data_IF_266077221741
#
_entry.id   IF_266077221741
#
_cell.length_a   1.000
_cell.length_b   1.000
_cell.length_c   1.000
_cell.angle_alpha   90.00
_cell.angle_beta   90.00
_cell.angle_gamma   90.00
#
_symmetry.space_group_name_H-M   'P 1'
#
loop_
_entity.id
_entity.type
_entity.pdbx_description
1 polymer ?
#
# COMPACT_ATOMS: atom_id res chain seq x y z
N UNK A 1 -14.69 14.29 18.41
CA UNK A 1 -14.58 15.95 18.10
C UNK A 1 -15.14 16.21 17.61
N UNK A 2 -16.08 17.89 18.46
CA UNK A 2 -16.95 18.73 17.80
C UNK A 2 -16.54 20.36 17.56
N UNK A 3 -16.85 20.93 16.99
CA UNK A 3 -16.24 22.01 16.57
C UNK A 3 -17.00 23.18 16.08
N UNK A 4 -17.57 24.45 17.23
CA UNK A 4 -18.08 25.37 16.49
C UNK A 4 -17.58 26.45 15.75
N UNK A 5 -17.75 26.43 14.33
CA UNK A 5 -17.41 27.89 13.49
C UNK A 5 -18.14 29.00 13.82
N UNK A 6 -16.89 30.30 14.09
CA UNK A 6 -17.29 31.44 13.92
C UNK A 6 -17.76 31.83 12.83
N UNK A 7 -19.06 31.75 12.37
CA UNK A 7 -19.57 32.14 10.67
C UNK A 7 -20.51 33.44 11.20
N UNK A 8 -20.16 34.50 10.12
CA UNK A 8 -21.02 35.72 9.80
C UNK A 8 -22.41 35.06 9.32
N UNK A 9 -23.29 35.73 10.14
CA UNK A 9 -24.96 35.39 9.52
C UNK A 9 -25.41 36.49 8.63
N UNK A 10 -26.42 36.53 8.19
CA UNK A 10 -26.91 37.01 6.73
C UNK A 10 -27.30 38.60 7.44
N UNK A 11 -26.88 39.12 9.17
CA UNK A 11 -27.02 40.56 9.32
C UNK A 11 -25.75 41.25 8.96
N UNK A 12 -24.55 40.19 9.10
CA UNK A 12 -22.84 40.52 9.11
C UNK A 12 -22.67 40.39 10.63
N UNK A 13 -23.26 39.87 11.75
CA UNK A 13 -22.69 39.65 12.71
C UNK A 13 -21.89 38.38 12.86
N UNK A 14 -20.95 38.18 13.81
CA UNK A 14 -20.19 37.07 13.64
C UNK A 14 -20.87 36.17 15.03
N UNK A 15 -21.05 35.05 14.75
CA UNK A 15 -21.93 34.03 15.48
C UNK A 15 -21.38 32.97 15.42
N UNK A 16 -21.67 31.55 16.61
CA UNK A 16 -21.36 30.39 16.00
C UNK A 16 -22.10 29.88 15.19
N UNK A 17 -21.76 28.27 14.14
CA UNK A 17 -22.24 28.04 13.62
C UNK A 17 -23.56 27.24 14.61
N UNK A 18 -24.46 26.89 14.06
CA UNK A 18 -25.73 26.02 14.14
C UNK A 18 -25.26 25.00 14.52
N UNK A 19 -24.69 23.97 13.46
CA UNK A 19 -24.41 22.50 14.17
C UNK A 19 -22.70 22.56 14.00
N UNK A 20 -22.15 22.09 14.56
CA UNK A 20 -21.21 21.16 15.03
C UNK A 20 -19.96 21.02 13.81
N UNK A 21 -19.07 20.97 13.18
CA UNK A 21 -17.86 20.06 12.92
C UNK A 21 -17.90 18.97 13.96
N UNK A 22 -18.08 17.94 13.05
CA UNK A 22 -17.50 16.81 13.75
C UNK A 22 -16.58 15.48 12.99
N UNK A 23 -15.52 14.82 13.94
CA UNK A 23 -14.49 14.86 13.36
C UNK A 23 -13.89 13.48 14.16
N UNK A 24 -14.07 11.31 13.74
CA UNK A 24 -13.91 10.55 14.62
C UNK A 24 -12.62 10.28 14.46
N UNK A 25 -12.16 10.05 15.34
CA UNK A 25 -10.19 8.99 15.54
C UNK A 25 -10.72 8.26 16.00
N UNK A 26 -9.84 6.92 14.46
CA UNK A 26 -9.95 5.61 15.20
C UNK A 26 -8.36 5.38 15.09
N UNK A 27 -8.19 4.48 16.45
CA UNK A 27 -6.44 3.96 16.80
C UNK A 27 -6.15 2.79 17.18
N UNK A 28 -5.48 2.13 16.26
CA UNK A 28 -4.47 1.14 16.27
C UNK A 28 -3.93 0.83 17.60
N UNK A 29 -4.01 0.74 18.62
CA UNK A 29 -3.24 0.80 20.59
C UNK A 29 -2.88 2.04 19.85
N UNK A 30 -1.58 2.72 19.82
CA UNK A 30 -1.33 4.02 20.18
C UNK A 30 -1.25 5.35 18.91
N UNK A 31 -1.32 4.37 17.43
CA UNK A 31 -1.66 4.80 16.44
C UNK A 31 -2.61 5.85 16.22
N UNK A 32 -2.73 6.43 15.33
CA UNK A 32 -4.14 7.18 14.65
C UNK A 32 -4.47 6.87 13.25
N UNK A 33 -4.98 5.73 13.05
CA UNK A 33 -5.04 5.25 11.76
C UNK A 33 -5.94 5.66 11.21
N UNK A 34 -7.14 6.64 11.88
CA UNK A 34 -8.42 6.91 11.29
C UNK A 34 -9.07 8.31 11.25
N UNK A 35 -9.24 9.51 10.27
CA UNK A 35 -9.79 10.08 10.28
C UNK A 35 -10.91 10.32 9.92
N UNK A 36 -12.28 11.00 10.13
CA UNK A 36 -13.45 10.53 9.66
C UNK A 36 -14.21 12.00 10.14
N UNK A 37 -14.72 12.85 8.77
CA UNK A 37 -15.20 13.87 9.09
C UNK A 37 -17.04 13.67 8.46
N UNK A 38 -17.63 14.59 8.58
CA UNK A 38 -19.18 14.62 7.61
C UNK A 38 -18.62 14.38 5.83
N UNK A 39 -17.51 15.01 5.66
CA UNK A 39 -17.52 14.25 4.06
C UNK A 39 -16.32 13.47 3.45
N UNK A 40 -15.04 12.97 4.33
CA UNK A 40 -13.96 12.01 3.88
C UNK A 40 -13.75 11.18 4.87
N UNK A 41 -13.13 9.86 4.72
CA UNK A 41 -12.19 9.30 5.87
C UNK A 41 -10.99 8.75 5.00
N UNK A 42 -10.14 9.63 5.66
CA UNK A 42 -8.84 9.12 5.71
C UNK A 42 -8.21 7.61 6.64
N UNK A 43 -7.48 6.48 5.77
CA UNK A 43 -6.73 5.88 6.57
C UNK A 43 -5.52 5.78 6.41
N UNK A 44 -4.72 5.59 7.97
CA UNK A 44 -3.79 5.62 7.58
C UNK A 44 -2.57 4.00 7.59
N UNK A 45 -1.94 4.28 6.81
CA UNK A 45 -1.38 2.72 6.93
C UNK A 45 0.29 3.72 7.64
N UNK A 46 0.50 2.72 8.67
CA UNK A 46 1.98 2.92 8.99
C UNK A 46 3.45 2.10 9.07
N UNK A 47 4.59 2.39 8.86
CA UNK A 47 5.50 1.84 8.88
C UNK A 47 5.43 0.51 10.30
N UNK A 48 5.70 -0.68 10.19
CA UNK A 48 5.35 -1.54 10.98
C UNK A 48 6.67 -1.15 12.34
N UNK A 49 5.89 -1.27 13.75
CA UNK A 49 6.72 -0.53 15.11
C UNK A 49 6.99 0.89 14.86
N UNK A 50 6.54 1.64 14.03
CA UNK A 50 6.81 3.30 13.87
C UNK A 50 6.05 3.91 13.56
N UNK A 51 5.73 5.10 14.07
CA UNK A 51 4.88 6.31 13.97
C UNK A 51 4.98 6.96 12.49
N UNK A 52 5.86 6.87 11.60
CA UNK A 52 5.90 7.16 10.25
C UNK A 52 5.03 6.77 9.41
N UNK A 53 4.28 7.55 9.11
CA UNK A 53 3.28 6.76 7.77
C UNK A 53 3.63 6.96 6.54
N UNK A 54 2.87 5.71 5.87
CA UNK A 54 3.31 5.23 4.75
C UNK A 54 2.05 5.37 3.62
N UNK A 55 1.14 5.02 3.93
CA UNK A 55 0.19 5.27 2.82
C UNK A 55 -1.11 6.28 3.82
N UNK A 56 -1.75 6.92 2.78
CA UNK A 56 -2.98 7.67 2.96
C UNK A 56 -3.94 6.74 1.84
N UNK A 57 -5.50 6.10 2.52
CA UNK A 57 -6.23 6.15 1.77
C UNK A 57 -7.17 6.71 1.86
N UNK A 58 -7.51 7.47 1.11
CA UNK A 58 -9.18 8.40 1.11
C UNK A 58 -10.05 8.17 0.36
N UNK A 59 -11.37 7.97 1.38
CA UNK A 59 -12.53 7.73 0.82
C UNK A 59 -14.04 8.56 0.77
N UNK A 60 -14.15 8.89 -0.18
CA UNK A 60 -15.44 9.87 0.31
C UNK A 60 -16.51 8.73 1.12
N UNK A 61 -17.34 9.90 2.00
CA UNK A 61 -18.34 9.20 2.74
C UNK A 61 -19.50 8.46 1.80
N UNK A 62 -20.34 9.48 0.98
CA UNK A 62 -20.84 8.86 -0.48
C UNK A 62 -20.93 7.71 -0.63
N UNK A 63 -19.29 7.79 -0.89
CA UNK A 63 -18.64 6.46 -1.74
C UNK A 63 -18.60 5.08 -0.87
N UNK A 64 -17.66 5.46 0.69
CA UNK A 64 -17.98 4.63 1.33
C UNK A 64 -19.57 4.05 1.64
N UNK A 65 -20.97 4.83 1.99
CA UNK A 65 -22.23 4.80 1.82
C UNK A 65 -22.46 3.43 0.39
N UNK A 66 -21.93 3.61 -0.70
CA UNK A 66 -22.60 2.48 -1.22
C UNK A 66 -22.00 1.02 -1.18
N UNK A 67 -20.65 1.01 -0.32
CA UNK A 67 -20.22 -0.21 0.43
C UNK A 67 -21.08 -0.79 1.56
N UNK A 68 -22.37 -0.65 1.43
CA UNK A 68 -23.51 -1.18 2.53
C UNK A 68 -24.66 -1.93 1.36
N UNK A 69 -23.79 -3.15 1.12
CA UNK A 69 -24.93 -4.51 0.05
C UNK A 69 -26.08 -4.73 1.21
N UNK A 70 -26.99 -5.20 0.68
CA UNK A 70 -28.32 -6.18 1.38
C UNK A 70 -27.62 -7.52 1.69
N UNK A 71 -28.13 -7.41 3.24
CA UNK A 71 -27.43 -8.91 3.25
C UNK A 71 -28.71 -10.22 2.39
N UNK A 72 -28.02 -11.28 2.16
CA UNK A 72 -28.46 -12.52 1.55
C UNK A 72 -30.15 -12.93 2.39
N UNK A 73 -30.14 -12.01 3.36
CA UNK A 73 -31.73 -12.28 3.76
C UNK A 73 -32.83 -10.82 3.44
N UNK A 74 -32.07 -9.83 3.86
CA UNK A 74 -32.53 -8.67 2.98
C UNK A 74 -33.22 -8.99 1.38
N UNK A 75 -31.77 -9.29 0.58
CA UNK A 75 -32.09 -9.75 -0.88
C UNK A 75 -33.41 -11.01 -0.59
N UNK A 76 -33.11 -11.86 -0.29
CA UNK A 76 -34.54 -12.71 -0.30
C UNK A 76 -35.66 -12.59 0.18
N UNK A 77 -35.86 -11.54 1.29
CA UNK A 77 -37.05 -11.14 1.67
C UNK A 77 -37.78 -10.13 0.89
N UNK A 78 -36.40 -9.22 0.38
CA UNK A 78 -37.38 -8.23 -1.00
C UNK A 78 -37.68 -9.07 -2.18
N UNK A 79 -37.37 -9.85 -2.60
CA UNK A 79 -37.18 -10.43 -4.23
C UNK A 79 -38.49 -11.25 -3.75
N UNK A 80 -39.09 -11.89 -2.60
CA UNK A 80 -40.01 -13.14 -2.26
C UNK A 80 -41.43 -12.36 -1.86
N UNK A 81 -40.98 -11.00 -1.33
CA UNK A 81 -41.93 -10.60 -0.03
C UNK A 81 -42.62 -10.74 0.84
N UNK A 82 -41.49 -11.86 1.21
CA UNK A 82 -42.02 -12.81 2.38
C UNK A 82 -40.85 -12.31 3.52
N UNK A 83 -41.46 -11.71 4.95
CA UNK A 83 -40.94 -11.77 6.31
C UNK A 83 -40.47 -13.18 6.76
N UNK A 84 -39.22 -12.52 6.92
CA UNK A 84 -38.26 -14.05 7.04
C UNK A 84 -37.86 -13.88 8.77
N UNK A 85 -38.41 -15.38 9.66
CA UNK A 85 -38.39 -15.49 10.94
C UNK A 85 -36.39 -14.90 11.36
N UNK A 86 -36.67 -14.09 12.77
CA UNK A 86 -35.38 -14.08 13.07
C UNK A 86 -34.24 -14.94 13.34
N UNK A 87 -34.65 -16.76 13.39
CA UNK A 87 -33.89 -17.42 13.42
C UNK A 87 -32.90 -17.84 11.85
N UNK A 88 -33.94 -17.26 11.14
CA UNK A 88 -33.71 -17.97 9.77
C UNK A 88 -32.38 -16.84 8.70
N UNK A 89 -32.45 -15.26 9.32
CA UNK A 89 -32.27 -14.02 9.47
C UNK A 89 -30.68 -14.60 9.68
N UNK A 90 -30.88 -14.66 11.14
CA UNK A 90 -29.13 -15.59 11.48
C UNK A 90 -28.37 -16.43 11.08
N UNK A 91 -29.02 -17.46 10.39
CA UNK A 91 -28.67 -18.63 9.39
C UNK A 91 -28.06 -17.97 8.22
N UNK A 92 -28.86 -17.24 7.30
CA UNK A 92 -28.81 -16.70 6.52
C UNK A 92 -27.16 -15.53 6.44
N UNK A 93 -27.76 -15.16 7.85
CA UNK A 93 -25.98 -14.49 7.69
C UNK A 93 -24.63 -14.84 8.62
N UNK A 94 -25.24 -16.01 8.82
CA UNK A 94 -23.95 -16.92 8.63
C UNK A 94 -23.32 -17.55 7.89
N UNK A 95 -24.72 -17.88 7.02
CA UNK A 95 -23.91 -18.94 5.44
C UNK A 95 -23.57 -17.49 4.40
N UNK A 96 -23.32 -16.33 4.34
CA UNK A 96 -23.17 -15.14 3.59
C UNK A 96 -21.63 -14.78 4.18
N UNK A 97 -21.16 -15.30 5.85
CA UNK A 97 -20.09 -15.30 6.08
C UNK A 97 -19.31 -16.08 5.38
N UNK A 98 -20.02 -17.48 5.48
CA UNK A 98 -19.21 -18.58 5.04
C UNK A 98 -18.89 -18.49 3.56
N UNK A 99 -19.85 -18.39 2.65
CA UNK A 99 -19.52 -18.24 1.42
C UNK A 99 -18.48 -16.74 0.91
N UNK A 100 -18.95 -15.90 1.65
CA UNK A 100 -17.81 -14.89 1.51
C UNK A 100 -15.90 -14.99 1.96
N UNK A 101 -16.41 -15.96 2.58
CA UNK A 101 -15.14 -16.18 3.05
C UNK A 101 -14.41 -17.91 2.30
N UNK A 102 -15.31 -17.92 1.12
CA UNK A 102 -14.99 -19.15 0.54
C UNK A 102 -14.99 -20.60 1.07
N UNK A 103 -15.64 -20.49 2.46
CA UNK A 103 -15.48 -22.12 3.63
C UNK A 103 -16.67 -21.99 4.26
N UNK A 104 -17.60 -23.14 3.45
CA UNK A 104 -19.10 -22.98 3.78
C UNK A 104 -18.83 -24.60 4.91
N UNK A 105 -19.46 -23.79 6.07
CA UNK A 105 -19.31 -25.04 7.18
C UNK A 105 -20.36 -26.51 6.83
N UNK A 106 -19.81 -27.71 7.57
CA UNK A 106 -20.47 -29.04 7.23
C UNK A 106 -22.05 -28.81 7.87
N UNK A 107 -22.15 -27.66 8.85
CA UNK A 107 -23.49 -27.93 9.24
C UNK A 107 -24.58 -26.76 8.07
N UNK A 108 -23.87 -25.73 7.25
CA UNK A 108 -24.62 -24.72 6.44
C UNK A 108 -25.02 -25.52 5.90
N UNK A 109 -23.76 -26.51 4.96
CA UNK A 109 -23.70 -27.92 3.68
C UNK A 109 -25.12 -28.56 3.84
N UNK A 110 -25.48 -29.58 4.97
CA UNK A 110 -26.53 -30.67 5.51
C UNK A 110 -27.65 -29.18 5.31
N UNK A 111 -28.10 -28.28 6.25
CA UNK A 111 -28.53 -27.03 6.31
C UNK A 111 -29.08 -26.84 4.44
N UNK A 112 -28.16 -26.66 3.92
CA UNK A 112 -28.61 -26.17 2.47
C UNK A 112 -29.28 -27.47 1.74
N UNK A 113 -28.83 -29.00 2.21
CA UNK A 113 -29.15 -29.98 1.44
C UNK A 113 -30.84 -30.21 2.08
N UNK A 114 -30.83 -30.19 3.01
CA UNK A 114 -32.37 -30.34 3.69
C UNK A 114 -33.46 -29.26 2.87
N UNK A 115 -33.09 -28.22 2.59
CA UNK A 115 -33.88 -27.02 1.76
C UNK A 115 -33.43 -27.43 0.47
N UNK A 116 -32.80 -28.15 -0.37
CA UNK A 116 -33.25 -28.69 -1.90
C UNK A 116 -31.92 -27.70 -2.25
N UNK A 117 -31.24 -26.83 -1.54
CA UNK A 117 -30.50 -25.85 -2.51
C UNK A 117 -28.54 -25.99 -1.90
N UNK A 118 -28.30 -25.43 -2.93
CA UNK A 118 -26.51 -25.55 -3.01
C UNK A 118 -26.10 -23.98 -2.54
N UNK A 119 -24.95 -24.41 -2.24
CA UNK A 119 -24.02 -23.43 -1.82
C UNK A 119 -23.50 -22.17 -3.05
N UNK A 120 -23.53 -22.51 -4.57
CA UNK A 120 -23.46 -21.72 -5.35
C UNK A 120 -24.73 -21.06 -6.01
N UNK A 121 -25.83 -21.56 -5.55
CA UNK A 121 -27.33 -21.26 -5.99
C UNK A 121 -27.23 -19.91 -5.28
N UNK A 122 -27.09 -20.08 -3.60
CA UNK A 122 -27.05 -19.33 -2.96
C UNK A 122 -26.07 -18.32 -3.07
N UNK A 123 -24.62 -18.28 -3.51
CA UNK A 123 -23.89 -17.29 -3.63
C UNK A 123 -24.28 -16.56 -4.77
N UNK A 124 -24.64 -16.91 -6.04
CA UNK A 124 -25.73 -16.04 -6.97
C UNK A 124 -26.77 -15.16 -6.53
N UNK A 125 -27.20 -15.36 -5.33
CA UNK A 125 -28.57 -14.34 -4.97
C UNK A 125 -27.44 -13.59 -3.95
N UNK A 126 -26.30 -13.34 -3.81
CA UNK A 126 -25.93 -12.62 -3.30
C UNK A 126 -25.70 -11.10 -3.76
N UNK A 127 -25.30 -10.11 -3.49
CA UNK A 127 -25.09 -9.19 -4.15
C UNK A 127 -23.39 -8.50 -4.06
N UNK A 128 -22.98 -8.44 -5.12
CA UNK A 128 -21.50 -8.78 -5.30
C UNK A 128 -20.98 -7.26 -3.99
N UNK A 129 -20.04 -7.74 -3.01
CA UNK A 129 -19.38 -6.64 -2.93
C UNK A 129 -19.04 -5.12 -3.21
N UNK A 130 -19.56 -4.46 -3.17
CA UNK A 130 -19.04 -3.28 -3.61
C UNK A 130 -17.90 -2.72 -2.86
N UNK A 131 -17.08 -2.62 -3.48
CA UNK A 131 -15.38 -2.20 -3.46
C UNK A 131 -15.44 -0.38 -3.44
N UNK A 132 -15.54 0.29 -2.35
CA UNK A 132 -15.66 1.60 -2.55
C UNK A 132 -14.75 2.47 -3.04
N UNK A 133 -14.74 3.43 -4.00
CA UNK A 133 -13.39 3.80 -4.91
C UNK A 133 -12.59 4.80 -3.66
N UNK A 134 -11.52 4.42 -3.91
CA UNK A 134 -10.67 5.04 -2.91
C UNK A 134 -9.47 6.27 -3.65
N UNK A 135 -9.04 6.96 -3.35
CA UNK A 135 -7.78 7.79 -3.52
C UNK A 135 -6.09 7.36 -2.50
N UNK A 136 -5.37 6.99 -3.12
CA UNK A 136 -4.46 6.38 -2.51
C UNK A 136 -3.23 7.76 -2.88
N UNK A 137 -2.38 7.71 -1.67
CA UNK A 137 -1.34 8.62 -1.81
C UNK A 137 -0.18 8.58 -0.62
N UNK A 138 1.33 8.25 -1.30
CA UNK A 138 2.37 7.57 -0.53
C UNK A 138 2.92 8.83 0.49
N UNK A 139 2.54 8.58 1.46
CA UNK A 139 3.83 9.36 1.91
C UNK A 139 5.22 9.51 2.15
N UNK A 140 5.65 10.52 1.89
CA UNK A 140 7.35 10.78 2.17
C UNK A 140 7.92 11.57 2.86
N UNK A 141 8.34 11.17 3.85
CA UNK A 141 8.69 11.30 5.03
C UNK A 141 10.17 11.37 4.93
N UNK A 142 10.52 12.91 5.79
CA UNK A 142 12.06 12.76 6.39
C UNK A 142 12.68 11.63 7.32
N UNK A 143 13.23 11.81 7.66
CA UNK A 143 14.58 10.57 8.61
C UNK A 143 14.14 10.69 9.78
N UNK A 144 13.39 11.14 10.53
CA UNK A 144 12.59 11.01 11.49
C UNK A 144 11.08 10.85 11.04
N UNK A 145 10.77 10.37 10.23
CA UNK A 145 9.40 10.32 9.97
C UNK A 145 8.53 11.37 9.48
N UNK A 146 8.76 12.50 9.52
CA UNK A 146 7.81 14.31 9.53
C UNK A 146 7.74 14.27 7.85
N UNK A 147 6.02 13.59 7.67
CA UNK A 147 5.48 13.89 6.22
C UNK A 147 6.20 14.98 5.42
N UNK A 148 6.55 14.95 4.57
CA UNK A 148 7.21 16.24 3.34
C UNK A 148 6.44 16.22 2.16
N UNK A 149 5.58 15.00 1.52
CA UNK A 149 4.92 15.13 0.35
C UNK A 149 3.97 13.55 0.80
N UNK A 150 2.93 14.09 -0.20
CA UNK A 150 1.93 13.20 -0.73
C UNK A 150 2.05 12.92 -2.32
N UNK A 151 2.44 11.94 -2.54
CA UNK A 151 2.80 11.18 -4.03
C UNK A 151 1.54 10.21 -3.95
N UNK A 152 0.87 10.48 -5.18
CA UNK A 152 -0.11 9.96 -5.90
C UNK A 152 0.46 8.82 -6.58
N UNK A 153 -0.26 7.99 -7.03
CA UNK A 153 0.43 6.75 -7.56
C UNK A 153 0.72 6.40 -8.68
N UNK A 154 0.23 7.60 -9.40
CA UNK A 154 0.83 8.10 -11.09
C UNK A 154 2.13 8.54 -11.10
N UNK A 155 3.11 8.77 -9.36
CA UNK A 155 4.32 9.86 -9.02
C UNK A 155 4.41 10.99 -9.24
N UNK A 156 2.89 11.76 -8.89
CA UNK A 156 2.82 13.14 -9.20
C UNK A 156 2.91 13.38 -7.66
N UNK A 157 3.47 14.76 -7.19
CA UNK A 157 3.41 15.59 -6.03
C UNK A 157 2.08 15.78 -5.78
N UNK A 158 0.96 15.39 -5.42
CA UNK A 158 -0.25 16.23 -4.50
C UNK A 158 -0.11 17.08 -4.11
N UNK A 159 0.50 16.98 -2.97
CA UNK A 159 1.09 17.87 -1.78
C UNK A 159 2.45 18.23 -1.29
N UNK A 160 2.77 18.78 -0.61
CA UNK A 160 4.43 19.24 -0.38
C UNK A 160 4.09 19.99 1.12
N UNK A 161 4.72 19.85 2.12
CA UNK A 161 5.14 21.03 3.01
C UNK A 161 6.58 21.00 3.34
N UNK A 162 6.82 21.96 3.70
CA UNK A 162 7.99 22.45 4.21
C UNK A 162 7.97 23.02 5.86
N UNK A 163 8.97 22.32 6.37
CA UNK A 163 9.20 22.70 7.71
C UNK A 163 10.57 23.13 8.81
N UNK A 164 10.73 23.12 9.70
CA UNK A 164 11.84 23.68 10.57
C UNK A 164 11.57 22.41 11.40
N UNK A 165 13.10 22.55 12.09
CA UNK A 165 13.41 21.38 13.12
C UNK A 165 12.65 20.90 14.13
N UNK A 166 11.23 21.67 14.69
CA UNK A 166 10.62 22.03 15.96
C UNK A 166 9.24 21.42 15.10
N UNK A 167 8.82 21.10 13.87
CA UNK A 167 7.72 20.40 12.91
C UNK A 167 7.00 21.82 12.44
N UNK A 168 7.21 22.91 12.40
CA UNK A 168 6.26 23.87 12.27
C UNK A 168 6.34 24.46 10.80
N UNK A 169 4.88 24.00 10.13
CA UNK A 169 5.14 24.15 9.00
C UNK A 169 5.13 25.75 8.50
N UNK A 170 6.22 25.33 7.54
CA UNK A 170 6.50 27.06 7.15
C UNK A 170 5.90 27.31 6.15
N UNK A 171 5.67 26.30 4.80
CA UNK A 171 5.12 26.50 4.01
C UNK A 171 4.70 25.57 2.96
N UNK A 172 3.59 25.14 2.48
CA UNK A 172 2.64 24.27 1.75
C UNK A 172 2.32 24.18 0.72
N UNK A 173 1.92 23.71 -0.55
CA UNK A 173 1.68 23.60 -1.76
C UNK A 173 0.69 22.30 -2.06
N UNK A 174 -0.17 22.85 -2.44
CA UNK A 174 -1.24 21.46 -2.90
C UNK A 174 -1.96 21.51 -4.27
N UNK A 175 -1.49 20.46 -5.31
CA UNK A 175 -2.05 20.49 -6.38
C UNK A 175 -3.73 20.03 -6.34
N UNK A 176 -3.67 19.50 -5.10
CA UNK A 176 -5.52 18.52 -5.00
C UNK A 176 -6.32 19.24 -3.80
N UNK A 177 -5.97 20.58 -3.39
CA UNK A 177 -6.35 20.95 -1.99
C UNK A 177 -6.28 20.36 -0.85
N UNK A 178 -5.66 19.02 -0.86
CA UNK A 178 -5.30 18.20 -0.18
C UNK A 178 -5.17 18.64 1.16
N UNK A 179 -5.78 18.41 2.32
CA UNK A 179 -4.83 18.85 3.76
C UNK A 179 -4.11 17.25 4.44
N UNK A 180 -2.70 17.41 4.98
CA UNK A 180 -2.43 17.08 5.55
C UNK A 180 -2.14 17.31 7.71
N UNK A 181 -2.52 16.47 7.82
CA UNK A 181 -2.53 16.95 9.32
C UNK A 181 -1.29 16.60 10.06
N UNK A 182 -0.21 15.41 9.60
CA UNK A 182 0.54 15.06 11.11
C UNK A 182 1.70 15.34 10.57
N UNK A 183 2.22 15.84 11.86
CA UNK A 183 3.61 16.46 12.06
C UNK A 183 4.35 15.33 12.46
N UNK A 184 5.58 16.12 13.87
CA UNK A 184 6.64 15.27 13.92
C UNK A 184 5.97 13.65 14.27
N UNK A 185 6.41 12.28 14.58
CA UNK A 185 5.46 11.17 14.90
C UNK A 185 4.56 11.19 15.99
N UNK A 186 4.02 10.65 15.59
CA UNK A 186 2.98 11.08 16.92
C UNK A 186 2.02 12.33 16.80
N UNK A 187 2.53 13.22 16.19
CA UNK A 187 1.85 14.52 16.56
C UNK A 187 0.62 14.95 14.97
N UNK A 188 -0.44 15.13 15.31
CA UNK A 188 -1.59 15.73 14.28
C UNK A 188 -1.88 17.38 14.48
N UNK A 189 -1.84 18.55 14.03
CA UNK A 189 -2.27 19.75 13.86
C UNK A 189 -3.34 19.81 14.06
N UNK A 190 -3.91 20.53 15.12
CA UNK A 190 -5.18 20.92 15.96
C UNK A 190 -5.50 22.58 15.28
N UNK A 191 -6.43 22.94 14.36
CA UNK A 191 -6.22 24.03 14.01
C UNK A 191 -6.52 24.87 14.33
N UNK A 192 -7.55 24.77 15.40
CA UNK A 192 -8.55 25.16 16.22
C UNK A 192 -7.55 26.28 17.17
N UNK A 193 -6.85 24.93 18.08
CA UNK A 193 -5.69 25.26 19.18
C UNK A 193 -3.96 26.16 18.28
N UNK A 194 -4.03 25.36 17.73
CA UNK A 194 -2.70 25.78 16.92
C UNK A 194 -1.86 25.02 17.01
N UNK A 195 -1.72 24.43 18.17
CA UNK A 195 -1.07 23.34 18.62
C UNK A 195 -1.21 21.58 17.91
N UNK A 196 -0.16 20.92 18.46
CA UNK A 196 0.27 19.65 17.59
C UNK A 196 -0.69 18.66 18.94
N UNK A 197 -1.73 18.05 18.75
CA UNK A 197 -1.79 16.64 19.54
C UNK A 197 -1.08 15.94 19.44
N UNK A 198 -0.40 15.19 20.06
CA UNK A 198 0.64 14.38 20.44
C UNK A 198 0.12 12.98 21.88
N UNK A 199 -1.04 12.83 21.26
CA UNK A 199 -1.87 11.54 22.37
C UNK A 199 -2.20 11.74 23.40
N UNK A 200 -0.73 12.00 24.42
CA UNK A 200 -1.49 12.31 26.16
C UNK A 200 -1.31 13.81 26.46
N UNK A 201 -0.35 14.33 25.33
CA UNK A 201 -0.28 15.75 25.64
C UNK A 201 -0.65 16.47 24.07
N UNK A 202 -0.47 18.13 24.05
CA UNK A 202 -0.61 19.02 23.30
C UNK A 202 0.79 19.55 23.36
N UNK A 203 1.77 19.54 22.04
CA UNK A 203 3.06 20.50 22.02
C UNK A 203 2.75 21.76 21.18
N UNK A 204 3.26 22.80 21.79
CA UNK A 204 3.78 24.22 21.27
C UNK A 204 4.54 23.79 20.30
N UNK A 205 4.92 24.18 18.81
CA UNK A 205 6.10 23.97 18.06
C UNK A 205 6.95 25.50 17.74
N UNK A 206 6.29 26.30 18.74
CA UNK A 206 6.65 27.70 18.37
C UNK A 206 7.80 27.57 19.57
N UNK A 207 7.63 27.38 20.60
CA UNK A 207 8.36 26.97 22.49
C UNK A 207 9.25 25.63 22.16
N UNK A 208 8.93 24.70 21.18
CA UNK A 208 9.51 23.47 21.33
C UNK A 208 9.42 22.74 22.45
N UNK A 209 7.93 22.68 23.05
CA UNK A 209 7.79 22.26 23.90
C UNK A 209 6.36 21.51 24.48
N UNK A 210 5.85 20.52 25.34
CA UNK A 210 4.48 20.36 25.85
C UNK A 210 4.14 21.86 26.68
N UNK A 211 2.94 21.53 26.41
CA UNK A 211 1.67 22.91 27.40
C UNK A 211 1.12 22.40 28.72
N UNK A 212 1.44 21.13 29.03
CA UNK A 212 1.26 20.13 30.05
C UNK A 212 1.85 19.66 30.48
N UNK A 213 2.30 19.33 32.07
CA UNK A 213 2.93 18.11 32.65
C UNK A 213 2.80 16.97 31.85
N UNK A 214 3.90 15.96 32.43
CA UNK A 214 4.01 14.57 31.78
C UNK A 214 3.44 14.11 32.98
N UNK A 215 2.04 13.07 32.60
CA UNK A 215 1.67 12.21 32.75
C UNK A 215 2.40 11.12 33.62
N UNK A 216 3.46 10.66 32.69
CA UNK A 216 4.02 9.96 33.88
C UNK A 216 5.08 10.44 34.98
N UNK A 217 5.21 11.81 35.15
CA UNK A 217 5.93 12.75 35.79
C UNK A 217 7.57 12.63 36.04
N UNK A 218 7.92 12.08 36.84
CA UNK A 218 9.33 12.43 36.94
C UNK A 218 9.91 11.02 36.14
N UNK A 219 9.14 10.16 36.14
CA UNK A 219 10.17 8.75 35.25
C UNK A 219 10.30 9.27 33.45
N UNK A 220 9.37 10.26 33.04
CA UNK A 220 10.06 10.65 31.67
C UNK A 220 10.59 12.08 31.47
N UNK A 221 11.56 12.82 32.53
CA UNK A 221 12.15 13.57 32.86
C UNK A 221 11.95 14.28 34.18
N UNK A 222 13.18 14.97 34.37
CA UNK A 222 13.03 15.98 35.51
C UNK A 222 12.31 17.18 35.04
N UNK A 223 12.21 17.77 33.91
CA UNK A 223 11.30 18.71 32.94
C UNK A 223 9.97 18.40 32.31
N UNK A 224 9.07 18.29 33.32
CA UNK A 224 7.81 17.83 32.69
C UNK A 224 7.04 18.31 31.66
N UNK A 225 7.84 19.00 31.21
CA UNK A 225 7.20 20.20 29.61
C UNK A 225 7.94 19.72 28.74
N UNK A 226 9.48 18.84 28.67
CA UNK A 226 10.44 18.72 27.74
C UNK A 226 9.12 17.68 26.71
N UNK A 227 9.86 18.58 25.22
CA UNK A 227 10.43 17.70 24.01
C UNK A 227 11.58 17.16 23.70
N UNK A 228 12.44 16.14 23.09
CA UNK A 228 13.34 16.01 22.90
C UNK A 228 14.06 17.63 22.43
N UNK A 229 15.19 18.23 23.42
CA UNK A 229 16.18 19.24 22.90
C UNK A 229 16.56 18.72 21.89
N UNK A 230 16.78 18.14 21.19
CA UNK A 230 17.31 17.50 19.50
C UNK A 230 16.53 16.65 18.70
N UNK A 231 15.48 17.48 18.08
CA UNK A 231 14.13 16.96 17.56
C UNK A 231 14.79 16.43 16.36
N UNK A 232 15.78 16.59 16.01
CA UNK A 232 16.76 16.39 14.62
C UNK A 232 17.13 14.53 14.53
N UNK A 233 17.17 13.94 15.81
CA UNK A 233 17.69 12.43 15.77
C UNK A 233 16.93 12.37 17.02
N UNK A 234 16.18 13.04 17.79
CA UNK A 234 15.29 12.24 18.93
C UNK A 234 13.58 12.97 19.08
N UNK A 235 12.83 11.67 18.64
CA UNK A 235 11.44 12.05 18.92
C UNK A 235 10.71 11.64 20.28
N UNK A 236 9.39 12.18 20.39
CA UNK A 236 8.51 11.39 21.16
C UNK A 236 7.07 11.20 20.90
N UNK A 237 7.05 10.04 20.59
CA UNK A 237 5.81 9.73 19.82
C UNK A 237 4.49 9.33 20.45
N UNK A 238 4.77 9.41 21.39
CA UNK A 238 3.83 9.04 22.73
C UNK A 238 3.11 10.12 23.43
N UNK A 239 4.02 11.55 23.75
CA UNK A 239 3.71 12.06 24.27
C UNK A 239 3.99 12.04 25.71
N UNK A 240 5.33 11.24 26.35
CA UNK A 240 5.40 10.45 27.56
C UNK A 240 7.12 10.60 27.71
N UNK A 241 8.42 10.57 27.26
CA UNK A 241 9.34 11.32 27.20
C UNK A 241 10.12 10.46 25.72
N UNK A 242 11.38 10.94 25.52
CA UNK A 242 12.45 10.58 24.41
C UNK A 242 13.57 9.44 24.23
N UNK A 243 13.18 8.87 25.70
CA UNK A 243 13.87 7.56 26.40
C UNK A 243 13.31 6.25 25.41
N UNK A 244 13.59 5.92 24.18
CA UNK A 244 13.14 4.70 23.61
C UNK A 244 12.26 3.39 25.00
N UNK A 245 10.92 4.24 24.59
CA UNK A 245 9.77 2.94 24.85
C UNK A 245 9.06 2.03 23.45
N UNK A 246 10.15 2.07 22.27
CA UNK A 246 9.72 1.00 21.02
C UNK A 246 11.27 0.45 21.57
N UNK A 247 11.35 -1.15 21.96
CA UNK A 247 12.55 -1.59 21.95
C UNK A 247 13.19 -1.24 23.02
N UNK A 248 13.45 -1.61 24.72
CA UNK A 248 14.06 -2.06 25.73
C UNK A 248 13.46 -2.81 26.25
N UNK A 249 12.83 -3.96 25.63
CA UNK A 249 12.33 -5.34 26.38
C UNK A 249 12.63 -6.74 25.72
N UNK A 250 13.41 -7.23 25.38
CA UNK A 250 14.05 -8.74 25.44
C UNK A 250 13.58 -9.04 23.86
N UNK A 251 14.14 -10.42 24.04
CA UNK A 251 14.15 -11.47 23.13
C UNK A 251 12.64 -11.32 22.97
N UNK A 252 12.22 -11.40 21.32
CA UNK A 252 11.18 -11.18 20.40
C UNK A 252 10.00 -12.48 20.98
N UNK A 253 10.29 -13.97 22.00
CA UNK A 253 9.81 -15.10 22.09
C UNK A 253 8.70 -14.80 22.96
N UNK A 254 8.03 -13.98 23.78
CA UNK A 254 7.08 -13.94 24.92
C UNK A 254 6.03 -13.57 25.25
N UNK A 255 6.25 -12.57 24.19
CA UNK A 255 4.54 -12.07 24.26
C UNK A 255 4.08 -12.14 22.58
N UNK A 256 3.19 -13.39 22.06
CA UNK A 256 3.14 -13.27 20.86
C UNK A 256 1.45 -12.26 20.66
N UNK A 257 1.82 -11.07 19.88
CA UNK A 257 1.08 -10.05 19.76
C UNK A 257 0.23 -10.86 19.01
N UNK A 258 -1.24 -11.18 19.33
CA UNK A 258 -1.72 -11.52 18.75
C UNK A 258 -3.23 -11.23 17.38
N UNK A 259 -2.57 -9.82 17.26
CA UNK A 259 -2.59 -9.32 15.93
C UNK A 259 -1.39 -9.22 14.99
N UNK A 260 -0.15 -9.65 15.45
CA UNK A 260 0.76 -9.51 14.18
C UNK A 260 0.37 -10.27 12.89
N UNK A 261 -0.49 -11.67 13.35
CA UNK A 261 -0.79 -11.98 12.45
C UNK A 261 -1.17 -11.47 11.27
N UNK A 262 -2.50 -10.72 12.18
CA UNK A 262 -3.24 -10.10 11.05
C UNK A 262 -2.75 -8.61 10.88
N UNK A 263 -1.71 -8.16 10.94
CA UNK A 263 -1.08 -6.69 10.70
C UNK A 263 0.28 -7.47 9.11
N UNK A 264 0.42 -8.64 9.61
CA UNK A 264 1.18 -9.13 8.24
C UNK A 264 0.46 -9.70 7.14
N UNK A 265 -0.81 -10.28 7.57
CA UNK A 265 -1.76 -10.26 6.52
C UNK A 265 -2.16 -8.44 5.64
N UNK A 266 -2.40 -7.96 6.86
CA UNK A 266 -3.15 -6.72 6.21
C UNK A 266 -1.82 -5.81 5.28
N UNK A 267 -0.27 -6.08 5.49
CA UNK A 267 0.59 -5.55 5.23
C UNK A 267 0.52 -6.25 3.72
N UNK A 268 0.75 -7.74 3.35
CA UNK A 268 0.64 -8.71 2.64
C UNK A 268 -0.69 -8.54 1.25
N UNK A 269 -1.32 -7.92 2.33
CA UNK A 269 -2.80 -7.56 1.15
C UNK A 269 -3.02 -6.06 0.85
N UNK A 270 -2.56 -5.50 1.48
CA UNK A 270 -2.10 -4.10 0.89
C UNK A 270 -1.13 -3.76 -0.18
N UNK A 271 0.45 -4.49 0.18
CA UNK A 271 1.45 -5.21 -1.11
C UNK A 271 0.85 -5.87 -1.90
N UNK A 272 -0.11 -7.35 -2.08
CA UNK A 272 -1.20 -7.25 -3.26
C UNK A 272 -2.18 -6.18 -4.07
N UNK A 273 -2.73 -5.60 -2.99
CA UNK A 273 -3.24 -4.56 -3.52
C UNK A 273 -2.70 -3.90 -4.25
N UNK A 274 -1.20 -3.33 -3.56
CA UNK A 274 -0.73 -2.10 -4.76
C UNK A 274 0.17 -2.88 -5.64
N UNK A 275 0.50 -4.06 -5.61
CA UNK A 275 1.08 -4.76 -6.84
C UNK A 275 0.04 -5.00 -7.95
N UNK A 276 -1.23 -5.43 -7.31
CA UNK A 276 -2.47 -6.58 -8.26
C UNK A 276 -3.31 -4.70 -9.33
N UNK A 277 -3.14 -3.58 -8.26
CA UNK A 277 -4.25 -2.42 -8.39
C UNK A 277 -2.84 -1.40 -9.07
N UNK A 278 -1.52 -1.12 -8.60
CA UNK A 278 -0.77 -0.06 -9.38
C UNK A 278 0.69 -0.60 -9.83
N UNK A 279 0.68 -2.08 -9.77
CA UNK A 279 2.08 -2.58 -11.03
C UNK A 279 1.13 -2.90 -12.08
N UNK A 280 0.12 -1.92 -13.12
CA UNK A 280 -0.23 -1.67 -14.24
C UNK A 280 0.32 -0.82 -15.28
N UNK A 281 1.96 -1.04 -15.21
CA UNK A 281 3.05 -1.12 -16.00
C UNK A 281 3.83 -1.51 -15.87
N UNK A 282 4.63 -2.49 -15.06
CA UNK A 282 5.79 -3.14 -15.35
C UNK A 282 5.57 -4.32 -15.35
N UNK A 283 5.60 -4.71 -16.37
CA UNK A 283 5.64 -6.43 -16.84
C UNK A 283 7.43 -6.29 -16.24
N UNK A 284 7.20 -6.89 -15.01
CA UNK A 284 8.41 -7.31 -14.35
C UNK A 284 9.13 -8.13 -15.28
N UNK A 285 10.36 -8.38 -15.98
CA UNK A 285 11.43 -9.43 -16.30
C UNK A 285 11.42 -10.68 -15.45
N UNK A 286 11.48 -11.65 -16.03
CA UNK A 286 11.29 -12.70 -15.28
C UNK A 286 12.85 -12.96 -15.00
N UNK A 287 13.29 -13.12 -13.89
CA UNK A 287 14.48 -13.45 -13.04
C UNK A 287 15.50 -13.82 -13.73
N UNK A 288 16.71 -14.00 -14.14
CA UNK A 288 17.82 -14.25 -15.45
C UNK A 288 18.76 -15.81 -14.14
N UNK A 289 17.49 -16.89 -14.15
CA UNK A 289 18.25 -17.86 -13.89
C UNK A 289 18.41 -19.24 -15.02
N UNK A 290 19.31 -19.73 -15.05
CA UNK A 290 18.99 -21.14 -16.21
C UNK A 290 17.89 -21.60 -16.69
N UNK A 291 17.20 -21.81 -15.27
CA UNK A 291 15.82 -22.44 -15.60
C UNK A 291 15.02 -21.31 -16.11
N UNK A 292 14.63 -20.25 -15.86
CA UNK A 292 13.79 -19.14 -16.21
C UNK A 292 13.97 -18.90 -18.00
N UNK A 293 15.96 -19.03 -18.19
CA UNK A 293 16.00 -18.58 -19.55
C UNK A 293 15.76 -19.87 -20.65
N UNK A 294 15.94 -21.68 -20.05
CA UNK A 294 15.16 -22.27 -20.51
C UNK A 294 13.88 -22.44 -20.75
N UNK A 295 13.02 -22.28 -19.83
CA UNK A 295 11.71 -21.65 -20.01
C UNK A 295 11.38 -21.11 -21.37
N UNK A 296 12.10 -19.88 -21.64
CA UNK A 296 11.54 -18.82 -22.61
C UNK A 296 12.46 -18.84 -23.87
N UNK A 297 13.19 -19.79 -24.04
CA UNK A 297 13.31 -20.11 -24.89
C UNK A 297 12.78 -21.71 -25.43
N UNK A 298 12.14 -21.85 -24.78
CA UNK A 298 11.64 -23.97 -25.12
C UNK A 298 11.19 -23.92 -26.42
N UNK A 299 10.06 -23.14 -27.07
CA UNK A 299 9.36 -22.70 -27.74
C UNK A 299 9.35 -22.03 -29.31
N UNK A 300 11.12 -21.29 -29.19
CA UNK A 300 11.63 -20.84 -30.41
C UNK A 300 11.68 -21.48 -31.45
N UNK A 301 10.75 -20.87 -32.67
CA UNK A 301 11.32 -21.50 -34.04
C UNK A 301 12.44 -21.07 -34.69
N UNK A 302 13.75 -20.37 -34.13
CA UNK A 302 14.72 -19.82 -34.39
C UNK A 302 16.27 -20.57 -34.63
N UNK A 303 16.49 -20.31 -35.27
CA UNK A 303 18.27 -21.11 -34.61
C UNK A 303 18.98 -20.11 -34.87
N UNK A 304 20.40 -20.88 -34.16
CA UNK A 304 21.49 -19.68 -34.09
C UNK A 304 22.85 -19.85 -33.96
N UNK A 305 23.87 -19.35 -34.65
CA UNK A 305 25.11 -20.09 -35.03
C UNK A 305 26.36 -19.99 -33.33
N UNK A 306 25.17 -19.46 -32.22
CA UNK A 306 26.38 -20.03 -30.87
C UNK A 306 25.18 -21.12 -30.17
N UNK A 307 25.53 -22.01 -29.42
CA UNK A 307 24.51 -22.56 -28.16
C UNK A 307 24.94 -22.10 -27.18
N UNK A 308 25.21 -21.67 -26.80
CA UNK A 308 25.65 -20.86 -25.41
C UNK A 308 25.33 -19.53 -25.39
N UNK A 309 24.82 -19.08 -23.94
CA UNK A 309 24.70 -17.64 -23.33
C UNK A 309 25.49 -17.47 -21.71
N UNK A 310 26.05 -16.41 -21.30
CA UNK A 310 26.62 -15.95 -20.14
C UNK A 310 25.06 -15.42 -19.52
N UNK A 311 24.54 -16.10 -17.89
CA UNK A 311 23.79 -15.68 -17.30
C UNK A 311 23.70 -14.42 -16.97
N UNK A 312 25.62 -14.08 -16.84
CA UNK A 312 25.74 -12.65 -16.19
C UNK A 312 25.58 -11.27 -17.24
N UNK A 313 25.66 -11.82 -18.21
CA UNK A 313 25.70 -10.99 -19.50
C UNK A 313 23.79 -10.81 -20.00
N UNK A 314 23.22 -11.95 -19.99
CA UNK A 314 21.95 -11.50 -20.03
C UNK A 314 21.49 -10.43 -19.09
N UNK A 315 22.17 -11.32 -17.67
CA UNK A 315 21.53 -10.05 -16.73
C UNK A 315 21.63 -9.09 -16.32
N UNK A 316 22.94 -8.73 -17.31
CA UNK A 316 22.92 -6.62 -17.37
C UNK A 316 22.34 -6.19 -18.68
N UNK A 317 21.44 -7.10 -19.84
CA UNK A 317 20.43 -6.36 -20.64
C UNK A 317 19.23 -6.57 -19.93
N UNK A 318 18.89 -7.46 -19.27
CA UNK A 318 17.67 -7.41 -18.44
C UNK A 318 17.44 -6.05 -18.12
N UNK A 319 18.31 -6.02 -17.31
CA UNK A 319 18.54 -4.45 -16.08
C UNK A 319 18.44 -3.49 -16.84
N UNK A 320 18.82 -3.15 -17.95
CA UNK A 320 19.20 -2.32 -19.26
C UNK A 320 17.60 -1.93 -19.76
N UNK A 321 17.18 -3.27 -19.95
CA UNK A 321 15.45 -3.08 -20.28
C UNK A 321 14.38 -3.14 -19.03
N UNK A 322 14.76 -2.99 -17.73
CA UNK A 322 13.88 -2.81 -16.55
C UNK A 322 13.80 -1.65 -16.49
N UNK A 323 15.56 -0.65 -16.56
CA UNK A 323 15.92 0.53 -16.71
C UNK A 323 15.10 1.53 -17.80
N UNK A 324 14.52 1.25 -18.83
CA UNK A 324 13.29 1.30 -19.65
C UNK A 324 14.31 2.02 -20.86
N UNK A 325 15.63 1.62 -21.42
CA UNK A 325 16.09 1.76 -22.31
C UNK A 325 15.84 0.58 -23.40
N UNK A 326 15.48 0.80 -24.90
CA UNK A 326 15.24 -0.09 -26.21
C UNK A 326 16.49 -1.12 -25.59
N UNK A 327 15.80 -2.16 -26.58
CA UNK A 327 16.56 -3.40 -26.59
C UNK A 327 17.57 -3.34 -28.12
N UNK A 328 18.33 -3.52 -27.07
CA UNK A 328 19.71 -3.54 -28.91
C UNK A 328 19.52 -4.28 -29.81
N UNK A 329 20.08 -4.24 -30.84
CA UNK A 329 19.11 -5.09 -31.88
C UNK A 329 20.15 -6.73 -32.04
N UNK A 330 19.04 -7.42 -32.48
CA UNK A 330 20.05 -8.60 -33.13
C UNK A 330 20.25 -8.86 -34.53
N UNK A 331 21.41 -8.94 -35.02
CA UNK A 331 21.49 -10.15 -36.49
C UNK A 331 21.02 -10.81 -36.51
N UNK A 332 20.15 -11.07 -37.76
CA UNK A 332 19.24 -12.17 -38.57
C UNK A 332 19.47 -12.25 -39.77
N UNK A 333 19.96 -13.37 -40.10
CA UNK A 333 19.73 -14.36 -41.35
C UNK A 333 18.71 -15.11 -41.77
N UNK A 334 17.77 -14.58 -42.54
CA UNK A 334 16.50 -15.22 -41.92
C UNK A 334 16.21 -15.96 -40.61
N UNK A 335 15.47 -17.23 -40.83
CA UNK A 335 15.28 -17.62 -39.70
C UNK A 335 16.93 -17.62 -38.22
N UNK A 336 17.57 -17.44 -38.43
CA UNK A 336 19.12 -17.63 -37.73
C UNK A 336 19.22 -16.14 -37.28
N UNK A 337 19.69 -16.50 -35.72
CA UNK A 337 20.39 -15.20 -35.26
C UNK A 337 21.78 -15.41 -35.54
N UNK A 338 22.79 -14.92 -35.97
CA UNK A 338 23.62 -14.44 -36.49
C UNK A 338 24.54 -13.87 -35.26
N UNK A 339 24.02 -12.68 -34.68
CA UNK A 339 24.32 -12.24 -33.16
C UNK A 339 23.33 -11.65 -32.52
N UNK A 340 23.82 -11.85 -31.30
CA UNK A 340 22.97 -11.23 -30.33
C UNK A 340 22.03 -12.23 -29.46
N UNK A 341 22.75 -13.57 -28.79
CA UNK A 341 21.95 -14.66 -28.36
C UNK A 341 21.16 -13.92 -27.02
N UNK A 342 22.29 -12.98 -26.23
CA UNK A 342 21.89 -13.13 -25.13
C UNK A 342 20.81 -11.79 -25.23
N UNK A 343 20.77 -10.92 -26.09
CA UNK A 343 19.38 -9.61 -26.58
C UNK A 343 18.53 -10.06 -26.46
N UNK A 344 18.27 -11.07 -27.22
CA UNK A 344 16.89 -12.13 -27.32
C UNK A 344 16.89 -12.66 -26.25
N UNK A 345 17.53 -13.57 -25.44
CA UNK A 345 17.05 -14.04 -24.19
C UNK A 345 16.53 -12.78 -22.99
N UNK A 346 17.28 -11.73 -22.68
CA UNK A 346 16.83 -10.13 -22.28
C UNK A 346 15.13 -10.54 -22.71
N UNK A 347 15.61 -9.81 -24.01
CA UNK A 347 14.15 -9.61 -24.75
C UNK A 347 12.96 -10.73 -24.33
N UNK A 348 13.27 -11.94 -24.37
CA UNK A 348 12.07 -12.61 -24.08
C UNK A 348 11.83 -12.86 -22.28
N UNK A 349 12.88 -12.66 -21.63
CA UNK A 349 12.70 -12.89 -20.15
C UNK A 349 11.89 -11.35 -20.08
N UNK A 350 11.75 -10.44 -20.52
CA UNK A 350 11.29 -9.06 -20.29
C UNK A 350 9.82 -9.02 -21.25
N UNK A 351 9.51 -9.71 -21.94
CA UNK A 351 8.12 -9.71 -22.99
C UNK A 351 8.68 -8.27 -23.82
N UNK A 352 9.97 -8.30 -24.73
CA UNK A 352 10.06 -6.69 -25.03
C UNK A 352 11.40 -7.05 -25.95
N UNK A 353 11.05 -7.59 -27.54
CA UNK A 353 11.74 -8.41 -28.37
C UNK A 353 12.39 -7.39 -28.91
N UNK A 354 13.99 -7.68 -29.04
CA UNK A 354 14.93 -6.59 -29.80
C UNK A 354 14.48 -6.55 -31.23
N UNK A 355 14.75 -5.41 -32.10
CA UNK A 355 14.82 -5.07 -33.19
C UNK A 355 15.81 -5.58 -34.00
N UNK A 356 15.25 -6.15 -35.16
CA UNK A 356 16.19 -6.94 -36.13
C UNK A 356 16.74 -6.09 -37.24
N UNK A 357 18.00 -6.62 -37.05
CA UNK A 357 18.81 -6.23 -38.51
C UNK A 357 19.65 -7.01 -39.26
N UNK A 358 19.39 -6.80 -40.79
CA UNK A 358 19.96 -8.03 -41.43
C UNK A 358 21.61 -7.83 -41.13
N UNK A 359 21.85 -9.01 -40.79
CA UNK A 359 23.02 -9.76 -40.74
C UNK A 359 23.47 -10.87 -41.67
N UNK A 360 24.86 -11.17 -42.07
CA UNK A 360 25.01 -12.30 -42.76
C UNK A 360 25.80 -13.32 -42.35
N UNK A 361 25.08 -14.72 -42.44
CA UNK A 361 25.72 -16.13 -41.38
C UNK A 361 26.88 -16.69 -42.60
N UNK A 362 28.25 -16.85 -41.74
CA UNK A 362 28.95 -17.73 -42.57
C UNK A 362 28.68 -18.67 -42.68
N UNK A 363 28.64 -19.72 -44.37
CA UNK A 363 28.34 -20.44 -45.16
C UNK A 363 28.64 -21.67 -44.50
N UNK A 364 29.71 -21.98 -43.46
CA UNK A 364 30.63 -22.72 -42.99
C UNK A 364 30.21 -23.11 -40.90
N UNK A 365 29.45 -21.93 -40.97
CA UNK A 365 29.07 -21.98 -38.83
C UNK A 365 27.70 -22.72 -39.12
N UNK A 366 27.98 -24.06 -37.62
CA UNK A 366 27.15 -24.82 -37.27
C UNK A 366 25.71 -23.89 -36.97
N UNK A 367 24.84 -24.80 -37.45
CA UNK A 367 23.82 -24.15 -36.91
C UNK A 367 22.96 -24.76 -35.47
N UNK A 368 22.34 -24.49 -34.62
CA UNK A 368 21.61 -25.22 -33.45
C UNK A 368 20.56 -24.44 -34.09
N UNK A 369 19.16 -25.55 -33.23
CA UNK A 369 18.06 -24.74 -32.82
C UNK A 369 18.20 -23.81 -30.90
N UNK A 370 17.88 -22.67 -31.43
CA UNK A 370 17.70 -21.75 -30.18
C UNK A 370 16.79 -22.08 -28.79
N UNK A 371 16.15 -22.96 -28.72
CA UNK A 371 15.11 -23.75 -28.11
C UNK A 371 16.36 -24.89 -27.02
N UNK A 372 17.36 -25.18 -27.60
CA UNK A 372 18.44 -25.86 -27.16
C UNK A 372 19.57 -25.09 -26.65
N UNK A 373 20.04 -23.55 -26.25
CA UNK A 373 20.46 -23.01 -25.89
C UNK A 373 21.44 -23.20 -24.66
N UNK A 374 22.56 -23.54 -23.80
CA UNK A 374 22.91 -23.16 -22.88
C UNK A 374 23.58 -22.23 -22.24
N UNK A 375 22.39 -21.79 -21.04
CA UNK A 375 23.06 -20.85 -19.93
C UNK A 375 24.13 -21.11 -19.22
N UNK A 376 25.33 -20.47 -19.40
CA UNK A 376 26.50 -20.90 -18.59
C UNK A 376 26.44 -19.52 -17.56
N UNK A 377 27.01 -20.04 -16.21
CA UNK A 377 27.06 -19.58 -15.04
C UNK A 377 28.16 -18.14 -14.97
N UNK A 378 29.19 -18.89 -15.92
CA UNK A 378 30.38 -17.97 -16.00
C UNK A 378 30.79 -16.76 -17.22
N UNK A 379 30.90 -15.67 -17.04
CA UNK A 379 31.71 -15.24 -18.08
C UNK A 379 32.72 -15.07 -18.39
N UNK A 380 32.67 -16.07 -19.76
CA UNK A 380 33.97 -16.60 -20.60
C UNK A 380 34.22 -14.95 -21.84
N UNK A 381 33.71 -14.09 -21.58
CA UNK A 381 33.30 -13.26 -22.87
C UNK A 381 34.11 -11.89 -22.72
N UNK A 382 34.52 -11.62 -21.35
CA UNK A 382 35.39 -10.73 -21.22
C UNK A 382 36.42 -10.75 -20.64
N UNK A 383 38.08 -11.12 -21.09
CA UNK A 383 39.39 -10.66 -21.13
C UNK A 383 40.01 -10.44 -21.93
#
# INVERSE_FOLDING_TARGET
KRVWRRERDLTGWMSLSRKPEETWYGWDGDRLTTVQTGTTRIQTVYQPGSFTPLIRIETENGEQAKARHRSLAEVLQEDTGVTLPAELSVMLGRLERELRAGAVSAESEAWLQQCGLTAEQMKNQMEAEYIPERTLHLYHCDHRGLPQALISPEGETAWQGEYDEWGNLLGETSAQQLQQPYRLPGQQYDEESGLYYNRNRYYDPLQGRYITQDPIGLRGAWNLYQYPLNPTTKIDPLGLSGEDSIEQSGPSWLIADPMDKYRQQAVMGLTKLWDDTFSQEKTKCLPTTPENIRMVVANSPLLTVQQKVSVPVVAHYVQMLEDGSGAPPVDMDGNVIVNGNHRMVAGLLCDKLPPERPGTRPLSAPLYPFSQIFPELDDWGNR
#
